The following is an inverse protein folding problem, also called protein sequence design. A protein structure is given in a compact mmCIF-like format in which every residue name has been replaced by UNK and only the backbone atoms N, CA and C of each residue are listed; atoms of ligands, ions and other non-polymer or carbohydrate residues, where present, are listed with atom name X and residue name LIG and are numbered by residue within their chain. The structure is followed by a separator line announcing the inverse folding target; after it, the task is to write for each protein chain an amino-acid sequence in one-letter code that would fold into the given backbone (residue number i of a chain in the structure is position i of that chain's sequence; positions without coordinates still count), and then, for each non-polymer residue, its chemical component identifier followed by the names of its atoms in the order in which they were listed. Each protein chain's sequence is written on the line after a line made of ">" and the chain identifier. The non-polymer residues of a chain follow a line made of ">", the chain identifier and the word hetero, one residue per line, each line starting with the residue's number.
data_IF_337078204401
#
_entry.id   IF_337078204401
#
_cell.length_a   1.000
_cell.length_b   1.000
_cell.length_c   1.000
_cell.angle_alpha   90.00
_cell.angle_beta   90.00
_cell.angle_gamma   90.00
#
_symmetry.space_group_name_H-M   'P 1'
#
loop_
_entity.id
_entity.type
_entity.pdbx_description
1 polymer ?
#
# COMPACT_ATOMS: atom_id res chain seq x y z
N UNK A 1 -9.00 -79.72 -3.22
CA UNK A 1 -8.06 -78.37 -2.77
C UNK A 1 -8.36 -77.27 -3.92
N UNK A 2 -9.14 -75.99 -3.76
CA UNK A 2 -9.55 -75.79 -4.93
C UNK A 2 -8.81 -74.27 -5.42
N UNK A 3 -8.61 -74.08 -6.54
CA UNK A 3 -7.91 -73.50 -7.44
C UNK A 3 -8.63 -72.32 -7.98
N UNK A 4 -9.49 -71.81 -7.23
CA UNK A 4 -10.48 -70.20 -7.49
C UNK A 4 -10.47 -69.38 -6.29
N UNK A 5 -9.70 -69.16 -6.11
CA UNK A 5 -9.20 -68.12 -4.72
C UNK A 5 -8.20 -66.64 -5.11
N UNK A 6 -7.54 -67.22 -6.64
CA UNK A 6 -5.78 -65.65 -6.26
C UNK A 6 -7.04 -65.00 -7.58
N UNK A 7 -7.79 -64.74 -8.35
CA UNK A 7 -8.35 -63.50 -9.15
C UNK A 7 -9.00 -62.86 -9.09
N UNK A 8 -9.39 -62.87 -7.68
CA UNK A 8 -10.12 -61.75 -7.18
C UNK A 8 -9.29 -60.69 -6.54
N UNK A 9 -7.87 -60.81 -6.17
CA UNK A 9 -7.60 -59.76 -5.37
C UNK A 9 -6.78 -58.51 -6.83
N UNK A 10 -6.66 -58.77 -7.99
CA UNK A 10 -6.18 -57.89 -8.87
C UNK A 10 -6.84 -57.09 -9.65
N UNK A 11 -8.12 -57.22 -9.52
CA UNK A 11 -9.09 -55.97 -10.22
C UNK A 11 -9.25 -54.34 -8.91
N UNK A 12 -8.85 -54.44 -7.96
CA UNK A 12 -9.58 -53.11 -7.10
C UNK A 12 -8.39 -52.35 -7.15
N UNK A 13 -7.20 -51.95 -7.98
CA UNK A 13 -6.02 -51.34 -7.66
C UNK A 13 -5.90 -50.20 -8.59
N UNK A 14 -6.84 -50.15 -9.67
CA UNK A 14 -7.06 -49.46 -11.21
C UNK A 14 -7.84 -48.38 -11.06
N UNK A 15 -8.70 -47.93 -10.23
CA UNK A 15 -9.99 -47.18 -10.33
C UNK A 15 -9.66 -46.07 -9.63
N UNK A 16 -8.26 -45.93 -8.40
CA UNK A 16 -8.13 -44.21 -7.81
C UNK A 16 -6.90 -43.20 -8.53
N UNK A 17 -7.03 -43.50 -9.65
CA UNK A 17 -6.37 -42.14 -10.14
C UNK A 17 -6.48 -41.19 -11.59
N UNK A 18 -7.86 -41.10 -11.25
CA UNK A 18 -7.88 -39.44 -12.28
C UNK A 18 -8.49 -38.64 -11.01
N UNK A 19 -8.40 -38.56 -9.82
CA UNK A 19 -9.48 -37.35 -9.15
C UNK A 19 -8.58 -36.29 -8.27
N UNK A 20 -6.84 -36.26 -9.06
CA UNK A 20 -5.74 -35.56 -8.62
C UNK A 20 -5.24 -34.01 -9.56
N UNK A 21 -6.24 -33.91 -11.43
CA UNK A 21 -5.93 -33.22 -12.09
C UNK A 21 -7.01 -32.29 -12.54
N UNK A 22 -7.52 -31.74 -11.57
CA UNK A 22 -8.52 -30.42 -11.67
C UNK A 22 -8.27 -29.46 -10.57
N UNK A 23 -7.29 -29.32 -10.20
CA UNK A 23 -7.48 -28.02 -9.47
C UNK A 23 -6.54 -26.55 -9.57
N UNK A 24 -5.99 -27.08 -11.26
CA UNK A 24 -5.59 -25.59 -11.55
C UNK A 24 -6.81 -24.47 -12.15
N UNK A 25 -7.39 -24.14 -10.91
CA UNK A 25 -8.35 -23.07 -11.12
C UNK A 25 -7.37 -21.78 -11.68
N UNK A 26 -8.05 -22.21 -13.19
CA UNK A 26 -7.49 -20.51 -14.28
C UNK A 26 -7.83 -19.52 -12.98
N UNK A 27 -7.20 -18.80 -12.63
CA UNK A 27 -7.58 -17.56 -12.14
C UNK A 27 -8.02 -16.36 -13.22
N UNK A 28 -9.06 -16.36 -13.40
CA UNK A 28 -10.04 -15.72 -14.20
C UNK A 28 -9.20 -14.33 -14.22
N UNK A 29 -8.60 -14.00 -15.34
CA UNK A 29 -8.07 -12.44 -15.11
C UNK A 29 -9.63 -11.74 -15.29
N UNK A 30 -10.05 -11.07 -14.75
CA UNK A 30 -11.08 -10.51 -14.08
C UNK A 30 -10.76 -8.99 -15.13
N UNK A 31 -11.94 -9.43 -16.17
CA UNK A 31 -11.78 -8.57 -17.29
C UNK A 31 -12.77 -7.17 -17.12
N UNK A 32 -13.04 -6.78 -15.62
CA UNK A 32 -13.24 -5.63 -15.32
C UNK A 32 -12.33 -4.81 -14.67
N UNK A 33 -12.48 -3.25 -14.79
CA UNK A 33 -12.20 -2.15 -14.76
C UNK A 33 -11.65 -2.23 -13.18
N UNK A 34 -10.49 -1.84 -12.33
CA UNK A 34 -10.11 -1.82 -10.85
C UNK A 34 -11.27 -1.26 -9.96
N UNK A 35 -11.98 -0.12 -11.13
CA UNK A 35 -13.26 0.02 -10.35
C UNK A 35 -14.30 -0.77 -10.47
N UNK A 36 -14.82 -1.06 -11.15
CA UNK A 36 -15.67 -2.23 -11.08
C UNK A 36 -15.51 -3.44 -10.19
N UNK A 37 -14.01 -3.82 -9.65
CA UNK A 37 -13.82 -5.00 -8.92
C UNK A 37 -13.86 -4.02 -7.06
N UNK A 38 -13.69 -2.97 -7.05
CA UNK A 38 -14.15 -1.86 -5.71
C UNK A 38 -15.18 -1.85 -5.54
N UNK A 39 -16.64 -1.95 -6.35
CA UNK A 39 -17.61 -1.37 -6.35
C UNK A 39 -18.19 -2.84 -6.25
N UNK A 40 -17.49 -4.09 -6.60
CA UNK A 40 -18.41 -5.36 -6.46
C UNK A 40 -18.12 -5.84 -5.07
N UNK A 41 -16.50 -5.25 -4.68
CA UNK A 41 -16.07 -5.63 -3.17
C UNK A 41 -16.99 -4.86 -2.03
N UNK A 42 -17.41 -3.99 -2.74
CA UNK A 42 -18.10 -2.89 -2.03
C UNK A 42 -17.35 -2.07 -0.77
N UNK A 43 -16.12 -2.16 -0.60
CA UNK A 43 -15.04 -1.48 0.12
C UNK A 43 -13.79 -1.16 -0.75
N UNK A 44 -13.63 -0.18 -0.56
CA UNK A 44 -11.98 1.00 -1.05
C UNK A 44 -11.21 0.47 0.60
N UNK A 45 -10.14 0.02 0.40
CA UNK A 45 -9.13 -0.07 1.18
C UNK A 45 -8.29 0.96 0.67
N UNK A 46 -7.57 1.85 1.78
CA UNK A 46 -6.72 2.88 1.91
C UNK A 46 -5.58 2.71 2.61
N UNK A 47 -4.64 2.57 1.66
CA UNK A 47 -2.97 2.29 2.69
C UNK A 47 -3.04 3.84 2.67
N UNK A 48 -2.73 3.85 4.17
CA UNK A 48 -2.04 5.38 5.10
C UNK A 48 -1.21 5.16 6.17
N UNK A 49 -0.54 5.98 6.10
CA UNK A 49 0.33 6.58 7.75
C UNK A 49 -0.35 7.66 8.17
N UNK A 50 0.59 7.67 9.97
CA UNK A 50 -0.23 8.74 10.69
C UNK A 50 0.88 10.29 10.00
N UNK A 51 0.26 11.15 9.57
CA UNK A 51 0.68 12.40 8.99
C UNK A 51 -0.06 13.58 9.09
N UNK A 52 -0.12 14.03 10.28
CA UNK A 52 -1.03 15.17 10.94
C UNK A 52 -0.52 16.60 9.50
N UNK A 53 -1.45 16.99 9.78
CA UNK A 53 -2.90 17.05 9.90
C UNK A 53 -3.50 16.50 8.44
N UNK A 54 -2.77 16.02 7.43
CA UNK A 54 -3.53 15.52 6.26
C UNK A 54 -4.25 14.07 6.84
N UNK A 55 -3.66 12.96 7.28
CA UNK A 55 -4.23 11.87 7.71
C UNK A 55 -3.85 11.29 9.65
N UNK A 56 -4.26 11.26 10.33
CA UNK A 56 -4.22 11.02 11.74
C UNK A 56 -5.62 10.38 12.84
N UNK A 57 -4.90 9.85 13.75
CA UNK A 57 -5.94 9.34 14.58
C UNK A 57 -6.58 10.19 15.48
N UNK A 58 -7.80 10.35 15.80
CA UNK A 58 -8.33 11.16 17.06
C UNK A 58 -8.43 10.10 18.22
N UNK A 59 -8.69 10.63 19.23
CA UNK A 59 -8.92 9.95 20.58
C UNK A 59 -9.90 8.56 20.73
N UNK A 60 -10.47 8.32 19.67
CA UNK A 60 -11.70 7.03 19.67
C UNK A 60 -10.73 6.45 18.20
N UNK A 61 -10.12 6.55 17.82
CA UNK A 61 -8.96 5.83 17.23
C UNK A 61 -9.57 5.89 15.84
N UNK A 62 -10.40 6.52 15.31
CA UNK A 62 -11.02 7.14 13.76
C UNK A 62 -9.93 7.77 13.29
N UNK A 63 -9.48 7.45 12.06
CA UNK A 63 -9.25 8.12 11.01
C UNK A 63 -9.73 9.73 10.54
N UNK A 64 -9.04 10.71 10.81
CA UNK A 64 -9.87 12.00 10.86
C UNK A 64 -8.37 12.99 9.97
N UNK A 65 -8.80 14.13 9.02
CA UNK A 65 -7.81 14.87 8.23
C UNK A 65 -8.08 15.18 7.04
N UNK A 66 -7.56 16.10 6.08
CA UNK A 66 -7.49 16.17 5.14
C UNK A 66 -7.90 14.75 3.70
N UNK A 67 -6.62 14.07 3.86
CA UNK A 67 -6.73 13.44 3.12
C UNK A 67 -7.66 12.16 3.60
N UNK A 68 -8.03 11.57 4.82
CA UNK A 68 -8.62 10.59 5.42
C UNK A 68 -10.21 10.87 4.86
N UNK A 69 -10.17 12.34 5.16
CA UNK A 69 -11.72 13.14 4.67
C UNK A 69 -11.99 12.69 3.50
N UNK A 70 -11.30 12.76 2.52
CA UNK A 70 -11.14 13.37 1.05
C UNK A 70 -11.32 11.71 0.45
N UNK A 71 -10.60 10.84 1.19
CA UNK A 71 -11.22 9.13 0.94
C UNK A 71 -12.10 9.07 1.22
N UNK A 72 -12.98 8.98 2.38
CA UNK A 72 -14.12 8.80 2.80
C UNK A 72 -15.01 9.18 1.82
N UNK A 73 -14.94 10.69 1.83
CA UNK A 73 -16.10 11.40 0.54
C UNK A 73 -15.77 10.47 -0.64
N UNK A 74 -14.65 10.13 -1.41
CA UNK A 74 -14.28 9.48 -2.51
C UNK A 74 -15.14 8.08 -2.17
N UNK A 75 -14.99 7.16 -1.41
CA UNK A 75 -15.54 5.97 -0.68
C UNK A 75 -17.12 6.00 -0.99
N UNK A 76 -17.66 7.07 -0.68
CA UNK A 76 -19.31 7.29 -0.57
C UNK A 76 -19.62 7.82 -1.56
N UNK A 77 -18.67 8.46 -3.03
CA UNK A 77 -19.17 9.02 -4.13
C UNK A 77 -19.40 7.55 -5.14
N UNK A 78 -18.80 6.68 -4.87
CA UNK A 78 -18.55 5.33 -5.06
C UNK A 78 -19.47 4.08 -4.95
N UNK A 79 -19.98 4.87 -3.81
CA UNK A 79 -21.28 3.66 -3.13
C UNK A 79 -20.93 2.63 -2.12
N UNK A 80 -19.30 2.20 -1.82
CA UNK A 80 -18.71 1.53 -0.83
C UNK A 80 -18.08 2.23 0.01
N UNK A 81 -18.02 1.09 1.38
CA UNK A 81 -17.37 1.51 2.81
C UNK A 81 -15.72 1.97 2.44
N UNK A 82 -15.19 2.88 3.30
CA UNK A 82 -14.12 3.01 2.99
C UNK A 82 -13.35 2.15 4.35
N UNK A 83 -12.13 1.72 4.31
CA UNK A 83 -11.58 0.90 5.09
C UNK A 83 -10.24 1.46 5.39
N UNK A 84 -9.59 2.10 6.50
CA UNK A 84 -7.78 2.08 6.34
C UNK A 84 -7.20 1.00 6.54
N UNK A 85 -5.76 1.42 6.22
CA UNK A 85 -4.97 0.15 6.73
C UNK A 85 -3.67 1.00 6.97
N UNK A 86 -2.99 0.81 8.19
CA UNK A 86 -1.74 1.12 8.07
C UNK A 86 -1.06 0.47 7.46
N UNK A 87 0.32 1.24 6.42
CA UNK A 87 0.94 0.48 6.08
C UNK A 87 2.50 1.02 6.42
N UNK A 88 3.40 0.01 6.10
CA UNK A 88 4.80 0.66 5.78
C UNK A 88 5.22 1.87 4.75
N UNK A 89 5.58 2.91 5.32
CA UNK A 89 5.83 3.61 3.64
C UNK A 89 6.41 3.23 2.56
N UNK A 90 7.55 2.36 2.93
CA UNK A 90 8.82 1.91 2.33
C UNK A 90 7.98 0.76 1.08
N UNK A 91 7.08 0.03 1.98
CA UNK A 91 6.29 -1.02 1.15
C UNK A 91 5.43 -0.51 0.59
N UNK A 92 4.55 0.40 0.34
CA UNK A 92 3.22 1.17 -0.44
C UNK A 92 3.17 0.57 -1.91
N UNK A 93 4.16 0.43 -2.73
CA UNK A 93 4.37 -0.15 -4.13
C UNK A 93 4.07 -1.71 -3.84
N UNK A 94 4.41 -2.25 -3.24
CA UNK A 94 4.36 -3.99 -2.86
C UNK A 94 2.92 -4.08 -2.21
N UNK A 95 2.46 -3.31 -1.61
CA UNK A 95 1.03 -3.27 -0.95
C UNK A 95 0.03 -3.60 -1.95
N UNK A 96 0.34 -2.22 -2.89
CA UNK A 96 -0.51 -1.80 -3.60
C UNK A 96 -0.64 -2.95 -4.67
N UNK A 97 0.51 -3.73 -5.52
CA UNK A 97 0.63 -4.67 -6.34
C UNK A 97 0.40 -5.69 -5.80
N UNK A 98 0.26 -6.26 -4.39
CA UNK A 98 -0.36 -7.48 -3.65
C UNK A 98 -2.08 -7.19 -3.61
N UNK A 99 -2.15 -6.24 -3.92
CA UNK A 99 -3.81 -5.69 -3.51
C UNK A 99 -4.39 -6.02 -1.98
N UNK A 100 -2.93 -5.88 -1.34
CA UNK A 100 -3.94 -6.15 0.12
C UNK A 100 -4.34 -4.28 0.69
N UNK A 101 -4.45 -3.42 -0.36
CA UNK A 101 -4.92 -2.04 -0.38
C UNK A 101 -5.08 -1.85 -2.05
N UNK A 102 -6.32 -1.18 -2.03
CA UNK A 102 -6.77 -0.35 -3.70
C UNK A 102 -6.04 0.53 -4.09
N UNK A 103 -5.60 1.64 -2.93
CA UNK A 103 -5.13 2.56 -3.63
C UNK A 103 -4.47 3.58 -2.23
N UNK A 104 -3.36 3.99 -2.49
CA UNK A 104 -2.38 5.14 -1.67
C UNK A 104 -3.01 6.10 -1.36
N UNK A 105 -3.25 6.71 -0.76
CA UNK A 105 -3.43 7.70 -0.30
C UNK A 105 -2.91 8.55 1.05
N UNK A 106 -2.29 9.72 1.12
CA UNK A 106 -1.76 9.84 2.20
C UNK A 106 -0.38 11.15 1.89
N UNK A 107 -1.23 12.09 1.42
CA UNK A 107 -0.08 13.47 1.16
C UNK A 107 0.89 13.21 0.30
N UNK A 108 1.35 12.11 -0.39
CA UNK A 108 2.07 11.44 -1.39
C UNK A 108 2.59 12.37 -2.11
N UNK A 109 4.21 12.91 -2.09
CA UNK A 109 4.79 13.00 -3.54
C UNK A 109 5.10 12.44 -4.28
N UNK A 110 4.70 13.17 -5.65
CA UNK A 110 4.41 12.62 -7.02
C UNK A 110 6.17 12.76 -7.42
N UNK A 111 6.82 11.76 -7.11
CA UNK A 111 8.41 11.91 -7.93
C UNK A 111 8.22 11.38 -8.95
N UNK A 112 9.46 11.22 -9.54
CA UNK A 112 10.02 10.13 -10.77
C UNK A 112 8.88 8.55 -10.14
N UNK A 113 9.63 8.59 -9.03
CA UNK A 113 9.84 6.88 -8.75
C UNK A 113 8.49 6.45 -8.80
N UNK A 114 7.44 7.36 -8.22
CA UNK A 114 6.34 7.14 -7.65
C UNK A 114 5.43 6.74 -9.04
N UNK A 115 5.70 7.88 -9.81
CA UNK A 115 4.83 7.83 -10.94
C UNK A 115 4.79 6.64 -12.37
N UNK A 116 6.16 6.01 -12.01
CA UNK A 116 6.78 5.24 -12.55
C UNK A 116 6.02 3.49 -12.21
N UNK A 117 5.93 4.36 -11.16
CA UNK A 117 5.50 2.52 -10.36
C UNK A 117 4.08 2.24 -10.43
N UNK A 118 3.04 3.28 -10.06
CA UNK A 118 1.72 3.40 -10.33
C UNK A 118 1.24 4.29 -10.75
N UNK A 119 -0.09 4.44 -10.95
CA UNK A 119 -1.45 5.11 -11.53
C UNK A 119 -1.65 6.26 -10.79
N UNK A 120 -1.67 7.23 -11.07
CA UNK A 120 -1.26 8.91 -10.17
C UNK A 120 -2.61 9.64 -10.44
N UNK A 121 -3.42 9.98 -9.60
CA UNK A 121 -4.57 11.29 -10.17
C UNK A 121 -3.66 12.73 -10.46
N UNK A 122 -4.24 13.89 -10.59
CA UNK A 122 -3.87 14.43 -10.49
C UNK A 122 -3.19 15.59 -9.17
N UNK A 123 -1.64 16.23 -9.15
CA UNK A 123 -2.15 16.74 -7.90
C UNK A 123 -3.28 17.72 -7.19
N UNK A 124 -3.60 17.73 -6.19
CA UNK A 124 -4.51 18.03 -5.29
C UNK A 124 -3.90 19.12 -4.49
N UNK A 125 -2.73 18.97 -3.96
CA UNK A 125 -1.69 20.07 -3.24
C UNK A 125 -0.43 20.19 -3.51
N UNK A 126 -0.15 21.52 -3.23
CA UNK A 126 1.38 21.76 -3.60
C UNK A 126 1.87 21.40 -2.24
N UNK A 127 3.22 20.29 -2.75
CA UNK A 127 3.72 20.07 -1.36
C UNK A 127 5.27 20.79 -1.60
N UNK A 128 6.16 20.33 -0.57
CA UNK A 128 7.85 20.68 -0.22
C UNK A 128 8.09 19.84 0.96
N UNK A 129 9.11 19.35 0.54
CA UNK A 129 10.18 19.12 1.42
C UNK A 129 10.57 19.76 2.56
N UNK A 130 10.32 20.04 3.72
CA UNK A 130 10.97 21.06 4.99
C UNK A 130 11.76 20.28 5.98
N UNK A 131 12.94 20.85 6.90
CA UNK A 131 12.93 20.40 7.87
C UNK A 131 12.38 21.04 9.17
N UNK A 132 12.26 20.04 9.90
CA UNK A 132 11.47 20.65 11.03
C UNK A 132 13.12 21.00 12.34
N UNK A 133 12.89 22.21 12.74
CA UNK A 133 13.33 22.55 13.70
C UNK A 133 13.02 22.97 15.21
N UNK A 134 13.67 23.24 16.31
CA UNK A 134 13.39 23.54 17.41
C UNK A 134 13.17 25.63 17.17
N UNK A 135 12.24 25.94 17.49
CA UNK A 135 12.07 27.60 16.92
C UNK A 135 12.98 28.22 17.52
N UNK A 136 13.95 28.49 18.49
CA UNK A 136 15.00 28.89 18.67
C UNK A 136 16.08 28.27 17.96
N UNK A 137 16.25 27.85 16.82
CA UNK A 137 16.95 27.21 16.32
C UNK A 137 17.38 27.63 14.84
N UNK A 138 15.61 28.00 14.37
CA UNK A 138 15.54 28.21 13.33
C UNK A 138 16.68 29.03 12.61
N UNK A 139 16.72 30.48 13.08
CA UNK A 139 17.30 31.09 12.19
C UNK A 139 19.09 30.77 12.33
N UNK A 140 19.38 29.68 13.13
CA UNK A 140 20.82 29.45 12.31
C UNK A 140 21.00 28.25 10.92
N UNK A 141 20.15 28.21 10.94
CA UNK A 141 19.41 26.74 9.83
C UNK A 141 18.58 27.23 8.68
N UNK A 142 19.37 28.59 8.07
CA UNK A 142 18.25 29.14 6.88
C UNK A 142 18.59 28.83 5.36
N UNK A 143 19.75 27.68 5.20
CA UNK A 143 19.97 27.98 4.10
C UNK A 143 20.39 25.94 4.37
N UNK A 144 20.69 25.21 2.95
CA UNK A 144 20.67 24.17 3.40
C UNK A 144 22.26 23.63 3.66
N UNK A 145 23.30 24.66 3.28
CA UNK A 145 24.95 24.34 3.87
C UNK A 145 24.60 24.63 5.03
N UNK A 146 23.91 25.04 5.93
CA UNK A 146 23.75 25.06 7.19
C UNK A 146 23.35 24.27 7.96
N UNK A 147 22.65 23.20 7.19
CA UNK A 147 22.69 21.98 7.90
C UNK A 147 23.40 20.74 7.75
N UNK A 148 24.79 20.99 7.08
CA UNK A 148 25.90 20.10 7.67
C UNK A 148 26.62 19.93 8.83
N UNK A 149 26.31 18.46 8.97
CA UNK A 149 27.12 17.92 9.98
C UNK A 149 25.51 17.80 10.89
N UNK A 150 24.38 17.95 10.55
CA UNK A 150 23.54 17.66 11.62
C UNK A 150 22.72 16.03 11.42
N UNK A 151 22.36 15.48 12.18
CA UNK A 151 21.46 13.90 11.75
C UNK A 151 19.78 14.11 11.69
N UNK A 152 19.82 13.54 10.83
CA UNK A 152 18.36 13.86 10.61
C UNK A 152 17.77 12.85 10.84
N UNK A 153 16.14 12.14 11.77
CA UNK A 153 15.37 11.60 11.34
C UNK A 153 14.77 11.41 9.99
N UNK A 154 14.59 11.07 9.44
CA UNK A 154 13.24 10.38 7.71
C UNK A 154 12.43 9.12 7.81
N UNK A 155 11.47 9.24 7.36
CA UNK A 155 11.04 8.38 7.07
C UNK A 155 11.32 7.45 5.83
N UNK A 156 11.37 6.17 5.64
CA UNK A 156 12.13 5.02 4.91
C UNK A 156 10.79 5.20 3.49
N UNK A 157 11.77 5.21 2.60
CA UNK A 157 11.04 5.36 1.41
C UNK A 157 10.27 6.41 1.07
N UNK A 158 10.42 7.83 2.30
CA UNK A 158 10.24 8.86 1.79
C UNK A 158 10.66 9.62 0.94
N UNK A 159 10.08 11.48 0.40
CA UNK A 159 10.38 12.21 -0.43
C UNK A 159 11.59 12.42 0.14
N UNK A 160 11.14 12.87 1.60
CA UNK A 160 11.87 13.51 2.72
C UNK A 160 13.67 12.74 2.53
N UNK A 161 13.66 11.42 2.30
CA UNK A 161 14.75 10.47 2.56
C UNK A 161 15.60 10.80 1.08
N UNK A 162 14.99 10.88 0.02
CA UNK A 162 15.73 11.26 -1.68
C UNK A 162 15.73 12.32 -1.63
N UNK A 163 15.61 13.59 -0.85
CA UNK A 163 15.82 14.80 -0.91
C UNK A 163 16.84 14.79 0.13
N UNK A 164 17.30 14.42 1.31
CA UNK A 164 18.05 14.09 2.36
C UNK A 164 20.14 13.09 1.82
N UNK A 165 19.09 12.78 0.85
CA UNK A 165 20.24 12.05 -0.27
C UNK A 165 20.71 12.80 -0.98
N UNK A 166 20.36 13.50 -2.08
CA UNK A 166 20.30 14.26 -2.92
C UNK A 166 21.27 15.46 -2.47
N UNK A 167 21.01 15.40 -1.14
CA UNK A 167 21.51 17.22 -0.48
C UNK A 167 23.05 16.71 -0.19
N UNK A 168 23.43 15.08 0.35
CA UNK A 168 24.24 14.62 1.37
C UNK A 168 24.44 14.81 3.18
N UNK A 169 22.93 14.96 3.25
CA UNK A 169 22.60 15.44 4.73
C UNK A 169 22.77 13.61 5.11
N UNK A 170 22.88 13.51 6.51
CA UNK A 170 23.07 12.50 7.38
C UNK A 170 21.71 12.16 7.96
N UNK A 171 21.48 10.94 8.12
CA UNK A 171 20.07 10.45 8.36
C UNK A 171 20.29 9.23 8.73
N UNK A 172 18.73 8.55 9.28
CA UNK A 172 18.70 7.61 10.36
C UNK A 172 17.48 7.31 10.20
#
# INVERSE_FOLDING_TARGET
>A
MNRFSRFAASALALSLVPAMLMGCGKKEASTGSDLDYIKQKGTLVVGITDFAPMDYQDADGSWIGFDADLAKAFAESLGVEVQFQTIEWDNKVMELDGKTIDVVWNGMTLTDEVTSSMACSNAYCNNAQVVILPADKAADYDTVDSLSGLRFAVESGSAGMAQAEEKGLTYT
#
